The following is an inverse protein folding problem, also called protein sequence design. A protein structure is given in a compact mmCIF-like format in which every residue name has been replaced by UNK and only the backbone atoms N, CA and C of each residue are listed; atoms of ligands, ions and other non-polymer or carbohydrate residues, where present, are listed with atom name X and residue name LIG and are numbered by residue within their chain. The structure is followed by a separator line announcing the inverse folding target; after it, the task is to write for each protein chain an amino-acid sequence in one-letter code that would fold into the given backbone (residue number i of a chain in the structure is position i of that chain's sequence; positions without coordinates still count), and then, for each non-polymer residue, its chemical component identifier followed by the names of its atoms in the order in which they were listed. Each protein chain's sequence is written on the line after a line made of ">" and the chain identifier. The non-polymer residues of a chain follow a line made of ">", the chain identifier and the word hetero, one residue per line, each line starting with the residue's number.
data_IF_810731849540
#
_entry.id   IF_810731849540
#
_cell.length_a   1.000
_cell.length_b   1.000
_cell.length_c   1.000
_cell.angle_alpha   90.00
_cell.angle_beta   90.00
_cell.angle_gamma   90.00
#
_symmetry.space_group_name_H-M   'P 1'
#
loop_
_entity.id
_entity.type
_entity.pdbx_description
1 polymer ?
#
# COMPACT_ATOMS: atom_id res chain seq x y z
N UNK A 1 17.17 15.17 -8.28
CA UNK A 1 16.34 15.38 -7.11
C UNK A 1 15.30 16.58 -6.80
N UNK A 2 14.81 17.14 -7.53
CA UNK A 2 13.39 17.78 -7.97
C UNK A 2 12.81 16.85 -8.84
N UNK A 3 12.84 16.14 -10.05
CA UNK A 3 12.10 15.76 -10.60
C UNK A 3 11.74 14.10 -10.01
N UNK A 4 13.30 13.42 -9.65
CA UNK A 4 12.68 12.34 -8.80
C UNK A 4 11.35 12.27 -7.48
N UNK A 5 11.49 13.37 -6.79
CA UNK A 5 11.01 13.96 -5.54
C UNK A 5 9.45 14.23 -6.21
N UNK A 6 9.16 14.70 -7.33
CA UNK A 6 8.15 15.04 -7.69
C UNK A 6 7.37 13.59 -8.51
N UNK A 7 8.49 12.86 -9.00
CA UNK A 7 7.68 11.61 -9.46
C UNK A 7 6.65 10.88 -8.65
N UNK A 8 8.13 10.35 -7.39
CA UNK A 8 7.45 9.77 -6.56
C UNK A 8 5.88 10.71 -5.45
N UNK A 9 6.19 11.76 -5.63
CA UNK A 9 4.94 12.13 -5.38
C UNK A 9 3.76 11.65 -6.07
N UNK A 10 3.62 11.94 -7.33
CA UNK A 10 2.34 11.35 -7.86
C UNK A 10 2.35 9.97 -8.11
N UNK A 11 3.23 8.84 -7.91
CA UNK A 11 2.88 8.03 -7.95
C UNK A 11 2.36 7.65 -6.22
N UNK A 12 2.72 8.40 -5.78
CA UNK A 12 2.11 7.99 -4.00
C UNK A 12 0.51 8.42 -3.88
N UNK A 13 0.57 9.93 -4.66
CA UNK A 13 -0.81 10.33 -4.69
C UNK A 13 -2.11 9.42 -5.58
N UNK A 14 -1.69 8.95 -6.75
CA UNK A 14 -2.19 7.86 -7.39
C UNK A 14 -2.52 6.47 -6.31
N UNK A 15 -1.37 5.54 -5.77
CA UNK A 15 -1.79 4.87 -4.31
C UNK A 15 -3.10 4.97 -3.51
N UNK A 16 -2.33 6.56 -3.03
CA UNK A 16 -3.33 6.76 -2.30
C UNK A 16 -4.65 7.12 -2.27
N UNK A 17 -5.19 7.40 -3.26
CA UNK A 17 -6.38 7.79 -4.45
C UNK A 17 -7.03 6.36 -4.32
N UNK A 18 -6.31 5.57 -5.31
CA UNK A 18 -6.93 4.17 -5.10
C UNK A 18 -7.38 2.91 -4.19
N UNK A 19 -5.98 2.85 -2.98
CA UNK A 19 -5.85 2.35 -1.49
C UNK A 19 -7.69 3.03 -1.16
N UNK A 20 -7.21 4.72 -0.87
CA UNK A 20 -8.66 5.39 -0.13
C UNK A 20 -9.95 4.95 -0.77
N UNK A 21 -10.31 4.50 -2.16
CA UNK A 21 -11.68 4.64 -2.83
C UNK A 21 -11.92 2.85 -2.34
N UNK A 22 -10.97 1.70 -1.89
CA UNK A 22 -11.21 0.59 -1.42
C UNK A 22 -11.42 -0.02 -0.29
N UNK A 23 -10.69 1.24 0.80
CA UNK A 23 -10.82 0.83 1.97
C UNK A 23 -11.57 1.97 2.82
N UNK A 24 -12.19 3.52 2.15
CA UNK A 24 -12.68 4.58 2.92
C UNK A 24 -11.69 5.48 3.89
N UNK A 25 -10.18 5.01 4.10
CA UNK A 25 -9.59 5.19 4.72
C UNK A 25 -8.16 5.36 4.40
N UNK A 26 -8.05 6.83 4.78
CA UNK A 26 -6.00 7.02 3.71
C UNK A 26 -5.95 7.97 4.93
N UNK A 27 -5.18 7.51 6.07
CA UNK A 27 -4.29 8.46 7.33
C UNK A 27 -3.14 8.98 6.99
N UNK A 28 -2.72 8.42 5.74
CA UNK A 28 -0.82 8.96 5.15
C UNK A 28 -1.02 10.07 4.05
N UNK A 29 -0.04 11.17 4.29
CA UNK A 29 0.35 12.21 3.62
C UNK A 29 1.24 11.86 2.39
N UNK A 30 2.19 10.44 2.26
CA UNK A 30 3.43 10.26 2.19
C UNK A 30 3.82 9.39 1.11
N UNK A 31 4.58 8.72 1.05
CA UNK A 31 5.15 7.49 0.07
C UNK A 31 5.07 6.24 0.65
N UNK A 32 4.31 6.80 2.00
CA UNK A 32 4.67 5.15 3.18
C UNK A 32 3.24 4.97 2.67
N UNK A 33 2.28 4.47 1.97
CA UNK A 33 0.78 4.18 2.39
C UNK A 33 0.58 2.83 3.07
N UNK A 34 -0.56 2.83 3.56
CA UNK A 34 -0.88 1.93 4.34
C UNK A 34 -2.28 0.88 4.07
N UNK A 35 -2.36 0.13 3.88
CA UNK A 35 -3.41 -0.31 3.18
C UNK A 35 -4.24 -1.24 4.45
N UNK A 36 -4.93 -0.71 4.94
CA UNK A 36 -5.40 -0.97 6.29
C UNK A 36 -6.64 -1.97 5.94
N UNK A 37 -6.79 -3.20 6.33
CA UNK A 37 -7.71 -4.32 6.02
C UNK A 37 -8.89 -4.75 7.18
N UNK A 38 -8.52 -4.42 8.57
CA UNK A 38 -8.92 -4.30 9.34
C UNK A 38 -8.18 -5.41 10.02
N UNK A 39 -8.57 -6.44 10.08
CA UNK A 39 -8.99 -7.97 10.91
C UNK A 39 -7.68 -8.51 10.56
N UNK A 40 -6.90 -9.38 11.32
CA UNK A 40 -5.51 -10.16 11.08
C UNK A 40 -5.73 -11.08 10.07
N UNK A 41 -6.40 -11.96 9.79
CA UNK A 41 -6.88 -12.85 8.91
C UNK A 41 -6.56 -12.30 7.48
N UNK A 42 -7.92 -11.54 7.46
CA UNK A 42 -7.99 -10.61 5.89
C UNK A 42 -6.12 -9.78 5.68
N UNK A 43 -5.78 -9.36 6.67
CA UNK A 43 -4.95 -8.62 6.06
C UNK A 43 -3.47 -10.09 5.63
N UNK A 44 -3.44 -11.54 6.79
CA UNK A 44 -2.76 -12.40 6.41
C UNK A 44 -3.30 -12.88 4.74
N UNK A 45 -4.18 -12.99 4.45
CA UNK A 45 -4.72 -13.81 3.34
C UNK A 45 -4.38 -12.79 2.34
N UNK A 46 -4.57 -11.69 2.20
CA UNK A 46 -4.36 -10.33 1.34
C UNK A 46 -2.75 -10.34 1.04
N UNK A 47 -1.86 -10.74 1.91
CA UNK A 47 -0.48 -10.53 1.86
C UNK A 47 -0.02 -11.98 1.31
N UNK A 48 -0.77 -12.88 1.41
CA UNK A 48 0.09 -13.93 0.84
C UNK A 48 -0.53 -13.68 -0.74
N UNK A 49 -1.70 -13.59 -1.01
CA UNK A 49 -2.09 -13.31 -2.32
C UNK A 49 -1.25 -12.21 -2.98
N UNK A 50 -0.91 -11.50 -2.33
CA UNK A 50 0.08 -9.80 -2.99
C UNK A 50 1.70 -10.83 -3.38
N UNK A 51 2.46 -11.56 -2.64
CA UNK A 51 3.04 -12.21 -2.13
C UNK A 51 3.21 -13.37 -3.70
N UNK A 52 1.83 -14.27 -3.87
CA UNK A 52 1.97 -15.29 -4.87
C UNK A 52 1.97 -14.24 -5.82
N UNK A 53 1.69 -13.21 -6.25
CA UNK A 53 1.44 -11.71 -7.36
C UNK A 53 2.81 -11.32 -7.73
N UNK A 54 4.44 -11.97 -6.90
CA UNK A 54 5.71 -10.72 -6.84
C UNK A 54 5.59 -10.27 -6.27
N UNK A 55 4.53 -10.08 -5.27
CA UNK A 55 4.81 -8.01 -4.80
C UNK A 55 5.63 -8.40 -3.29
N UNK A 56 5.95 -8.01 -2.54
CA UNK A 56 7.14 -8.22 -1.55
C UNK A 56 6.02 -7.50 -0.30
N UNK A 57 5.20 -7.93 0.06
CA UNK A 57 4.09 -7.08 0.64
C UNK A 57 4.05 -7.89 2.25
N UNK A 58 4.37 -7.18 3.17
CA UNK A 58 4.07 -7.74 4.52
C UNK A 58 3.16 -7.44 5.32
N UNK A 59 2.50 -8.24 5.90
CA UNK A 59 1.48 -7.80 6.55
C UNK A 59 1.63 -7.32 7.79
N UNK A 60 1.53 -6.15 8.86
CA UNK A 60 1.18 -5.67 10.04
C UNK A 60 0.42 -5.62 10.60
N UNK A 61 0.06 -6.49 12.33
CA UNK A 61 -0.89 -6.30 13.15
C UNK A 61 -0.46 -6.45 14.48
N UNK A 62 -1.34 -6.82 15.42
CA UNK A 62 -1.13 -6.79 16.78
C UNK A 62 0.05 -7.74 17.12
N UNK A 63 1.04 -7.04 18.24
CA UNK A 63 0.57 -6.17 19.28
C UNK A 63 0.85 -4.63 18.34
N UNK A 64 1.53 -4.78 17.29
CA UNK A 64 2.19 -3.30 16.84
C UNK A 64 1.90 -2.59 15.84
N UNK A 65 -0.11 -2.99 15.78
CA UNK A 65 -0.55 -2.09 16.01
C UNK A 65 -1.94 -2.32 15.91
N UNK A 66 -3.15 -1.50 16.56
CA UNK A 66 -4.45 -1.47 17.56
C UNK A 66 -5.15 -2.77 16.99
N UNK A 67 -5.62 -3.27 17.61
CA UNK A 67 -6.84 -4.52 17.18
C UNK A 67 -7.33 -4.00 16.32
N UNK A 68 -7.96 -4.39 15.54
CA UNK A 68 -8.95 -3.86 14.37
C UNK A 68 -8.50 -3.09 13.56
N UNK A 69 -7.17 -2.93 13.32
CA UNK A 69 -5.75 -1.97 12.20
C UNK A 69 -5.23 -2.63 11.64
N UNK A 70 -4.84 -3.82 11.57
CA UNK A 70 -3.68 -4.64 10.73
C UNK A 70 -3.95 -3.67 9.46
N UNK A 71 -2.60 -3.91 9.10
CA UNK A 71 -2.62 -3.59 7.28
C UNK A 71 -1.50 -4.06 6.66
N UNK A 72 -1.02 -4.00 5.54
CA UNK A 72 0.12 -3.78 4.82
C UNK A 72 0.70 -2.50 4.37
N UNK A 73 1.44 -2.04 4.47
CA UNK A 73 2.25 -0.94 4.46
C UNK A 73 3.27 -1.22 3.08
N UNK A 74 2.58 -0.34 2.35
CA UNK A 74 3.02 -0.05 1.06
C UNK A 74 4.20 1.35 0.71
N UNK A 75 5.12 0.88 0.29
CA UNK A 75 6.18 1.70 0.00
C UNK A 75 6.81 2.10 -0.96
N UNK A 76 6.61 3.32 -1.69
CA UNK A 76 6.55 3.77 -3.19
C UNK A 76 8.54 4.33 -3.37
N UNK A 77 9.30 4.07 -4.05
CA UNK A 77 10.23 4.64 -4.42
C UNK A 77 10.15 5.21 -5.68
N UNK A 78 11.30 6.00 -6.14
CA UNK A 78 10.88 7.02 -7.01
C UNK A 78 11.68 5.90 -8.36
N UNK A 79 12.39 4.99 -8.50
CA UNK A 79 12.87 4.38 -9.17
C UNK A 79 11.34 3.67 -10.30
N UNK A 80 10.10 3.19 -9.45
CA UNK A 80 9.14 2.69 -9.80
C UNK A 80 8.43 3.64 -10.96
N UNK A 81 7.81 3.15 -12.12
CA UNK A 81 6.69 3.80 -12.81
C UNK A 81 5.83 3.26 -12.60
N UNK A 82 4.95 4.33 -13.03
CA UNK A 82 3.20 4.71 -12.98
C UNK A 82 2.72 3.14 -13.56
N UNK A 83 2.98 2.53 -14.61
CA UNK A 83 2.48 1.15 -14.82
C UNK A 83 2.46 0.08 -14.18
N UNK A 84 3.81 0.01 -13.47
CA UNK A 84 4.17 -1.06 -12.70
C UNK A 84 3.14 -0.84 -11.36
N UNK A 85 2.91 0.45 -10.72
CA UNK A 85 1.86 0.85 -9.37
C UNK A 85 0.10 0.28 -10.09
N UNK A 86 0.50 0.73 -11.23
CA UNK A 86 -1.41 0.38 -11.93
C UNK A 86 -1.32 -0.82 -11.74
N UNK A 87 -0.67 -2.04 -11.93
CA UNK A 87 -0.44 -3.39 -12.06
C UNK A 87 -0.25 -3.79 -10.52
N UNK A 88 0.00 -3.52 -10.07
CA UNK A 88 0.20 -3.49 -8.39
C UNK A 88 -1.34 -3.11 -8.02
N UNK A 89 -1.76 -2.08 -8.33
CA UNK A 89 -3.35 -1.49 -7.96
C UNK A 89 -4.28 -2.59 -8.57
N UNK A 90 -3.95 -3.41 -9.58
CA UNK A 90 -5.14 -4.33 -10.08
C UNK A 90 -4.95 -5.60 -9.21
N UNK A 91 -3.77 -5.81 -8.33
CA UNK A 91 -3.54 -7.07 -7.41
C UNK A 91 -4.31 -6.27 -6.12
N UNK A 92 -5.01 -5.07 -5.88
CA UNK A 92 -5.60 -4.77 -4.03
C UNK A 92 -6.88 -5.41 -4.50
#
# INVERSE_FOLDING_TARGET
>A
FSKERTHLERLSVFLRQEVEHRTQIMPSQTCIVPYILGGNEATLAKAEYLQGQGYYCLPIRPPTVPKGTSRIRLSLTADMTMDEVKQFVACL
#
